data_IF_765549935946
#
_entry.id   IF_765549935946
#
_cell.length_a   1.000
_cell.length_b   1.000
_cell.length_c   1.000
_cell.angle_alpha   90.00
_cell.angle_beta   90.00
_cell.angle_gamma   90.00
#
_symmetry.space_group_name_H-M   'P 1'
#
loop_
_entity.id
_entity.type
_entity.pdbx_description
1 polymer ?
#
# COMPACT_ATOMS: atom_id res chain seq x y z
N UNK A 1 26.05 33.04 35.64
CA UNK A 1 24.96 32.80 34.92
C UNK A 1 24.22 33.63 34.03
N UNK A 2 25.01 33.36 33.25
CA UNK A 2 24.17 34.33 31.89
C UNK A 2 24.37 33.61 30.70
N UNK A 3 24.69 32.15 30.57
CA UNK A 3 24.65 31.51 29.25
C UNK A 3 23.52 31.53 28.20
N UNK A 4 21.98 31.61 29.15
CA UNK A 4 20.65 30.99 28.77
C UNK A 4 20.04 32.72 28.97
N UNK A 5 20.65 34.26 28.28
CA UNK A 5 19.96 35.36 28.34
C UNK A 5 20.20 35.92 27.08
N UNK A 6 20.37 34.84 25.85
CA UNK A 6 20.16 35.67 24.64
C UNK A 6 18.71 35.21 23.91
N UNK A 7 17.74 36.03 23.72
CA UNK A 7 16.35 35.21 22.93
C UNK A 7 16.40 34.77 22.08
N UNK A 8 16.30 33.77 21.98
CA UNK A 8 15.95 33.05 20.36
C UNK A 8 15.43 34.08 19.52
N UNK A 9 16.43 34.16 18.77
CA UNK A 9 15.79 35.15 17.39
C UNK A 9 15.31 34.04 16.19
N UNK A 10 14.25 33.71 16.57
CA UNK A 10 13.44 33.33 15.63
C UNK A 10 14.02 33.84 14.26
N UNK A 11 14.87 33.89 13.41
CA UNK A 11 15.39 33.90 11.92
C UNK A 11 14.51 33.11 10.95
N UNK A 12 13.15 33.79 11.56
CA UNK A 12 12.33 33.10 9.78
C UNK A 12 12.86 33.69 8.69
N UNK A 13 12.99 32.68 7.87
CA UNK A 13 13.51 33.19 6.83
C UNK A 13 12.65 34.01 6.03
N UNK A 14 13.51 35.64 5.56
CA UNK A 14 12.36 36.34 4.89
C UNK A 14 11.77 35.64 4.00
N UNK A 15 10.35 35.56 4.27
CA UNK A 15 9.65 34.91 3.11
C UNK A 15 9.30 36.19 2.38
N UNK A 16 10.80 35.96 1.26
CA UNK A 16 10.59 37.25 -0.15
C UNK A 16 9.31 37.22 -0.55
N UNK A 17 8.58 38.33 -0.49
CA UNK A 17 7.69 38.66 -1.19
C UNK A 17 7.16 37.96 -2.74
N UNK A 18 7.07 36.83 -2.74
CA UNK A 18 6.24 35.84 -4.01
C UNK A 18 5.68 36.27 -4.61
N UNK A 19 5.78 37.22 -5.64
CA UNK A 19 4.83 37.43 -6.77
C UNK A 19 3.93 35.77 -6.98
N UNK A 20 3.02 36.47 -7.57
CA UNK A 20 2.36 35.64 -7.89
C UNK A 20 2.68 34.88 -8.83
N UNK A 21 3.35 35.23 -9.74
CA UNK A 21 4.24 34.51 -10.72
C UNK A 21 5.43 33.90 -10.52
N UNK A 22 5.93 34.61 -9.75
CA UNK A 22 7.18 33.44 -8.95
C UNK A 22 6.77 32.20 -8.26
N UNK A 23 5.79 32.44 -7.55
CA UNK A 23 4.74 31.04 -6.89
C UNK A 23 4.12 30.51 -8.10
N UNK A 24 3.75 30.59 -9.05
CA UNK A 24 3.34 30.17 -10.28
C UNK A 24 4.76 29.14 -11.02
N UNK A 25 5.93 29.53 -10.97
CA UNK A 25 6.81 29.35 -11.59
C UNK A 25 7.65 28.03 -10.49
N UNK A 26 7.00 28.47 -9.52
CA UNK A 26 8.04 27.72 -8.39
C UNK A 26 6.90 26.20 -8.27
N UNK A 27 5.85 26.67 -8.22
CA UNK A 27 4.74 25.70 -8.54
C UNK A 27 4.66 24.16 -9.62
N UNK A 28 4.94 25.13 -10.71
CA UNK A 28 5.44 23.87 -12.20
C UNK A 28 6.97 23.48 -12.01
N UNK A 29 7.99 24.06 -11.23
CA UNK A 29 9.18 23.87 -10.95
C UNK A 29 9.06 22.56 -10.75
N UNK A 30 8.29 22.42 -8.92
CA UNK A 30 7.78 21.68 -7.98
C UNK A 30 7.69 19.99 -8.61
N UNK A 31 6.22 20.57 -9.42
CA UNK A 31 5.37 19.82 -10.56
C UNK A 31 6.63 18.72 -11.13
N UNK A 32 7.20 19.66 -12.03
CA UNK A 32 8.39 19.42 -13.10
C UNK A 32 9.10 18.23 -12.23
N UNK A 33 9.46 18.44 -11.16
CA UNK A 33 10.43 17.61 -10.46
C UNK A 33 9.78 16.32 -10.18
N UNK A 34 8.85 16.34 -9.31
CA UNK A 34 7.82 15.23 -9.05
C UNK A 34 7.50 14.57 -10.49
N UNK A 35 7.15 15.02 -11.29
CA UNK A 35 6.55 14.60 -12.73
C UNK A 35 8.01 13.69 -13.23
N UNK A 36 9.16 13.54 -13.63
CA UNK A 36 10.02 13.30 -13.43
C UNK A 36 10.13 12.08 -12.76
N UNK A 37 10.85 12.46 -11.45
CA UNK A 37 10.98 11.45 -10.33
C UNK A 37 9.90 10.31 -10.38
N UNK A 38 8.37 10.19 -10.12
CA UNK A 38 7.48 9.50 -10.81
C UNK A 38 7.82 8.85 -11.85
N UNK A 39 8.25 9.28 -13.15
CA UNK A 39 8.77 8.50 -14.35
C UNK A 39 9.67 7.68 -14.69
N UNK A 40 10.74 8.15 -13.83
CA UNK A 40 11.82 7.90 -13.80
C UNK A 40 11.70 6.18 -12.96
N UNK A 41 10.99 6.45 -11.66
CA UNK A 41 10.15 5.27 -11.02
C UNK A 41 9.78 4.42 -11.77
N UNK A 42 8.77 4.90 -12.34
CA UNK A 42 7.35 3.85 -13.13
C UNK A 42 8.68 2.85 -14.52
N UNK A 43 9.46 3.57 -14.85
CA UNK A 43 10.29 3.02 -16.25
C UNK A 43 11.35 2.00 -14.74
N UNK A 44 11.47 2.19 -14.05
CA UNK A 44 12.45 1.28 -12.92
C UNK A 44 11.76 -0.02 -12.73
N UNK A 45 10.67 0.42 -12.50
CA UNK A 45 9.84 -0.54 -11.63
C UNK A 45 9.17 -1.95 -12.82
N UNK A 46 9.06 -0.78 -14.09
CA UNK A 46 8.63 -1.98 -15.52
C UNK A 46 10.23 -2.32 -16.11
N UNK A 47 11.10 -1.81 -15.97
CA UNK A 47 12.35 -2.53 -16.06
C UNK A 47 12.65 -3.72 -15.22
N UNK A 48 12.24 -3.68 -13.61
CA UNK A 48 12.44 -4.96 -12.32
C UNK A 48 11.04 -5.94 -12.55
N UNK A 49 9.97 -5.25 -13.30
CA UNK A 49 9.07 -6.13 -13.68
C UNK A 49 9.74 -6.99 -15.20
N UNK A 50 10.15 -6.09 -16.45
CA UNK A 50 10.68 -7.20 -17.13
C UNK A 50 11.66 -8.17 -16.52
N UNK A 51 12.81 -7.62 -16.04
CA UNK A 51 13.84 -8.40 -15.57
C UNK A 51 12.91 -9.80 -14.20
N UNK A 52 11.85 -9.79 -13.88
CA UNK A 52 11.10 -11.02 -13.36
C UNK A 52 11.20 -11.28 -11.71
N UNK A 53 12.14 -9.69 -10.73
CA UNK A 53 12.39 -9.80 -9.99
C UNK A 53 11.12 -9.58 -9.35
N UNK A 54 9.93 -9.01 -9.83
CA UNK A 54 8.97 -8.83 -9.23
C UNK A 54 8.00 -10.61 -8.77
N UNK A 55 8.20 -11.27 -9.96
CA UNK A 55 7.72 -12.69 -9.95
C UNK A 55 8.07 -13.20 -9.19
N UNK A 56 9.85 -13.31 -8.95
CA UNK A 56 10.76 -14.24 -7.95
C UNK A 56 10.61 -13.94 -6.58
N UNK A 57 10.35 -12.31 -6.16
CA UNK A 57 9.57 -11.89 -4.99
C UNK A 57 8.11 -12.35 -4.73
N UNK A 58 7.88 -12.78 -5.52
CA UNK A 58 5.81 -13.10 -5.49
C UNK A 58 5.75 -14.52 -5.01
N UNK A 59 6.91 -14.99 -5.87
CA UNK A 59 7.25 -16.79 -5.87
C UNK A 59 7.75 -17.11 -4.32
N UNK A 60 8.63 -16.14 -3.49
CA UNK A 60 8.79 -16.15 -2.25
C UNK A 60 7.91 -16.01 -1.33
N UNK A 61 7.06 -15.02 -1.40
CA UNK A 61 5.59 -14.61 -0.59
C UNK A 61 4.64 -15.91 -0.44
N UNK A 62 4.40 -16.65 -1.57
CA UNK A 62 3.57 -16.86 -2.03
C UNK A 62 3.76 -18.36 -0.54
N UNK A 63 4.57 -18.99 -0.31
CA UNK A 63 4.20 -19.85 0.87
C UNK A 63 3.48 -19.63 1.65
N UNK A 64 4.16 -18.42 2.65
CA UNK A 64 4.58 -17.71 3.70
C UNK A 64 3.12 -17.23 3.48
N UNK A 65 2.26 -16.60 2.56
CA UNK A 65 0.78 -16.15 2.14
C UNK A 65 0.36 -17.74 2.37
N UNK A 66 0.04 -18.81 1.59
CA UNK A 66 -0.65 -19.75 2.00
C UNK A 66 -0.73 -20.35 3.64
N UNK A 67 0.25 -20.19 4.16
CA UNK A 67 0.74 -20.75 5.50
C UNK A 67 0.24 -19.12 6.21
N UNK A 68 -0.44 -18.24 5.96
CA UNK A 68 -1.46 -17.43 6.56
C UNK A 68 -3.10 -17.99 6.02
N UNK A 69 -3.33 -18.54 5.42
CA UNK A 69 -4.33 -18.97 5.86
C UNK A 69 -4.97 -18.86 4.23
N UNK A 70 -4.27 -18.28 3.51
CA UNK A 70 -4.97 -17.16 1.92
C UNK A 70 -5.31 -18.69 1.15
N UNK A 71 -6.43 -18.49 0.25
CA UNK A 71 -6.53 -19.53 -0.94
C UNK A 71 -5.69 -19.50 -1.87
N UNK A 72 -5.11 -20.64 -2.23
CA UNK A 72 -4.48 -20.70 -3.97
C UNK A 72 -4.61 -19.44 -4.89
N UNK A 73 -5.81 -18.87 -4.50
CA UNK A 73 -6.43 -17.73 -5.60
C UNK A 73 -6.47 -16.29 -5.26
N UNK A 74 -6.16 -15.93 -4.30
CA UNK A 74 -6.23 -14.97 -2.96
C UNK A 74 -4.58 -14.24 -3.07
N UNK A 75 -3.70 -15.44 -2.69
CA UNK A 75 -2.27 -15.33 -2.72
C UNK A 75 -1.53 -14.50 -3.66
N UNK A 76 -1.78 -15.15 -5.30
CA UNK A 76 -1.21 -14.13 -6.63
C UNK A 76 -1.90 -12.56 -6.18
N UNK A 77 -2.77 -12.79 -6.19
CA UNK A 77 -3.86 -11.56 -6.39
C UNK A 77 -3.02 -10.16 -5.54
N UNK A 78 -2.91 -10.72 -4.14
CA UNK A 78 -2.28 -9.71 -2.78
C UNK A 78 -1.09 -9.65 -2.96
N UNK A 79 -0.40 -10.70 -3.86
CA UNK A 79 1.04 -10.39 -4.40
C UNK A 79 1.28 -8.96 -5.12
N UNK A 80 0.35 -9.32 -6.00
CA UNK A 80 0.36 -8.10 -7.86
C UNK A 80 0.04 -6.60 -6.50
N UNK A 81 -0.87 -6.93 -5.15
CA UNK A 81 -1.23 -5.30 -4.81
C UNK A 81 0.13 -4.95 -3.90
N UNK A 82 0.70 -6.04 -3.23
CA UNK A 82 1.89 -5.89 -2.57
C UNK A 82 2.83 -4.98 -3.19
N UNK A 83 2.88 -5.85 -4.74
CA UNK A 83 4.00 -4.83 -5.05
C UNK A 83 3.64 -4.25 -6.50
N UNK A 84 2.81 -4.10 -7.03
CA UNK A 84 2.45 -3.59 -8.24
C UNK A 84 1.58 -1.79 -6.87
N UNK A 85 0.83 -2.09 -5.98
CA UNK A 85 0.07 -0.81 -5.42
C UNK A 85 -1.45 -1.66 -5.55
N UNK A 86 -2.06 -0.80 -4.16
CA UNK A 86 -3.32 -1.02 -3.94
C UNK A 86 -4.60 -0.77 -5.23
N UNK A 87 -4.34 -0.15 -6.10
CA UNK A 87 -5.11 0.62 -7.40
C UNK A 87 -5.32 -0.92 -8.18
N UNK A 88 -3.71 -1.40 -8.71
CA UNK A 88 -4.23 -2.63 -9.39
C UNK A 88 -4.48 -3.92 -8.55
N UNK A 89 -4.48 -4.20 -7.70
CA UNK A 89 -4.32 -5.10 -7.02
C UNK A 89 -5.91 -5.15 -6.29
N UNK A 90 -6.29 -3.91 -5.48
CA UNK A 90 -7.53 -3.94 -5.69
C UNK A 90 -8.76 -4.14 -6.37
N UNK A 91 -8.46 -3.68 -7.94
CA UNK A 91 -9.32 -3.44 -8.96
C UNK A 91 -9.19 -5.53 -9.42
N UNK A 92 -8.35 -6.18 -9.53
CA UNK A 92 -8.43 -7.34 -9.75
C UNK A 92 -8.89 -8.56 -8.27
N UNK A 93 -9.10 -7.54 -6.97
CA UNK A 93 -9.55 -8.31 -5.79
C UNK A 93 -11.06 -8.23 -6.26
N UNK A 94 -11.42 -6.79 -6.16
CA UNK A 94 -12.76 -6.56 -6.76
C UNK A 94 -13.68 -7.56 -7.84
N UNK A 95 -12.81 -7.75 -9.07
CA UNK A 95 -13.01 -8.41 -10.04
C UNK A 95 -13.38 -10.00 -9.69
N UNK A 96 -12.19 -11.03 -8.60
CA UNK A 96 -12.35 -11.75 -8.45
C UNK A 96 -13.56 -12.14 -7.31
N UNK A 97 -13.89 -10.73 -6.37
CA UNK A 97 -14.63 -11.12 -5.55
C UNK A 97 -16.29 -10.94 -6.14
N UNK A 98 -16.23 -10.20 -7.25
CA UNK A 98 -17.35 -9.90 -8.08
C UNK A 98 -18.14 -11.46 -8.79
N UNK A 99 -16.81 -12.41 -9.10
CA UNK A 99 -16.82 -13.71 -10.10
C UNK A 99 -17.62 -14.46 -9.21
N UNK A 100 -17.41 -14.37 -7.66
CA UNK A 100 -17.52 -15.43 -6.37
C UNK A 100 -16.76 -16.34 -6.52
N UNK A 101 -15.77 -16.07 -7.07
CA UNK A 101 -14.39 -17.02 -6.88
C UNK A 101 -13.26 -17.45 -5.69
N UNK A 102 -13.77 -15.56 -4.87
CA UNK A 102 -13.02 -15.34 -3.81
C UNK A 102 -13.67 -15.42 -2.36
N UNK A 103 -13.35 -15.86 -1.64
CA UNK A 103 -13.75 -15.99 -0.65
C UNK A 103 -14.16 -14.81 0.29
N UNK A 104 -15.02 -14.56 1.17
CA UNK A 104 -15.12 -12.91 2.07
C UNK A 104 -13.74 -12.66 2.91
N UNK A 105 -13.55 -13.32 3.88
CA UNK A 105 -12.33 -13.91 4.61
C UNK A 105 -11.22 -13.63 3.62
N UNK A 106 -11.04 -14.37 2.33
CA UNK A 106 -9.72 -13.67 1.55
C UNK A 106 -9.66 -12.69 1.06
N UNK A 107 -10.71 -12.39 0.62
CA UNK A 107 -11.00 -10.61 -0.01
C UNK A 107 -10.50 -9.53 1.25
N UNK A 108 -10.88 -9.72 2.71
CA UNK A 108 -10.47 -9.29 3.48
C UNK A 108 -8.87 -9.37 4.04
N UNK A 109 -8.55 -10.50 3.96
CA UNK A 109 -6.61 -10.67 4.50
C UNK A 109 -5.90 -10.10 3.31
N UNK A 110 -6.16 -9.96 2.16
CA UNK A 110 -6.14 -9.36 0.84
C UNK A 110 -5.72 -8.31 0.44
N UNK A 111 -6.95 -7.33 1.15
CA UNK A 111 -7.40 -5.82 1.74
C UNK A 111 -6.35 -4.89 2.39
N UNK A 112 -6.11 -6.31 4.13
CA UNK A 112 -5.26 -5.96 5.14
C UNK A 112 -4.17 -6.03 4.68
N UNK A 113 -3.48 -6.83 4.21
CA UNK A 113 -1.98 -6.71 3.42
C UNK A 113 -1.70 -6.07 2.64
N UNK A 114 -2.32 -5.93 1.47
CA UNK A 114 -1.85 -4.93 0.66
C UNK A 114 -2.26 -3.80 1.11
N UNK A 115 -2.83 -3.33 2.07
CA UNK A 115 -3.10 -2.04 3.20
C UNK A 115 -1.72 -1.80 3.58
N UNK A 116 -1.47 -2.98 4.74
CA UNK A 116 0.18 -2.32 5.00
C UNK A 116 1.22 -2.38 4.42
N UNK A 117 1.24 -3.06 3.27
CA UNK A 117 2.82 -3.19 2.45
C UNK A 117 2.00 -3.27 1.42
N UNK A 118 1.11 -1.99 0.46
CA UNK A 118 1.29 -2.01 -0.62
C UNK A 118 2.06 -1.40 -1.16
N UNK A 119 2.73 -1.02 -2.87
CA UNK A 119 3.85 -0.29 -3.07
C UNK A 119 5.52 -0.89 -2.61
N UNK A 120 5.57 -2.12 -1.76
CA UNK A 120 6.46 -2.53 -1.46
C UNK A 120 7.96 -2.09 -2.21
N UNK A 121 7.62 -2.52 -3.41
CA UNK A 121 9.17 -2.23 -4.18
C UNK A 121 8.61 -0.32 -4.73
N UNK A 122 7.78 0.01 -4.95
CA UNK A 122 8.08 1.67 -5.49
C UNK A 122 8.38 2.43 -4.25
N UNK A 123 7.59 2.61 -2.88
CA UNK A 123 8.12 2.73 -1.56
C UNK A 123 9.22 3.06 -0.94
N UNK A 124 10.09 1.79 -1.22
CA UNK A 124 11.45 1.30 -1.11
C UNK A 124 12.33 2.32 -1.89
N UNK A 125 11.76 2.15 -3.22
CA UNK A 125 13.01 2.22 -4.07
C UNK A 125 13.41 4.47 -3.88
N UNK A 126 11.90 4.81 -3.57
CA UNK A 126 11.76 6.09 -3.16
C UNK A 126 12.72 6.54 -1.90
N UNK A 127 12.39 5.53 -1.04
CA UNK A 127 13.22 5.72 0.35
C UNK A 127 14.68 5.91 -0.21
N UNK A 128 14.56 4.29 -0.38
CA UNK A 128 16.81 4.40 -0.90
C UNK A 128 17.16 5.53 -1.61
N UNK A 129 16.41 5.84 -2.98
CA UNK A 129 16.75 6.72 -3.21
C UNK A 129 17.03 8.30 -2.69
N UNK A 130 16.19 8.51 -1.45
CA UNK A 130 16.59 9.89 -0.19
C UNK A 130 17.45 9.65 0.62
N UNK A 131 18.18 7.86 0.92
CA UNK A 131 19.00 7.41 1.55
C UNK A 131 18.60 6.64 2.88
N UNK A 132 17.82 6.29 2.87
CA UNK A 132 17.21 5.23 3.71
C UNK A 132 17.85 3.88 3.48
N UNK A 133 17.90 3.19 4.86
CA UNK A 133 18.41 1.58 4.22
C UNK A 133 17.12 0.82 3.93
N UNK A 134 17.29 -0.05 2.89
CA UNK A 134 16.47 -0.91 2.31
C UNK A 134 16.01 -2.40 3.99
N UNK A 135 16.91 -2.25 4.75
CA UNK A 135 16.07 -2.93 5.72
C UNK A 135 15.57 -2.92 6.51
N UNK A 136 15.47 -1.72 6.87
CA UNK A 136 14.07 -1.34 7.90
C UNK A 136 13.12 -1.32 6.56
N UNK A 137 12.95 -0.87 6.33
CA UNK A 137 11.88 0.10 4.97
C UNK A 137 11.17 -1.20 4.43
N UNK A 138 11.84 -1.72 3.53
CA UNK A 138 11.39 -3.59 2.84
C UNK A 138 11.17 -4.40 4.07
N UNK A 139 12.20 -5.16 4.45
CA UNK A 139 12.07 -6.26 5.32
C UNK A 139 11.24 -5.83 6.87
N UNK A 140 11.73 -4.87 7.35
CA UNK A 140 10.80 -4.24 8.95
C UNK A 140 9.03 -4.28 8.47
N UNK A 141 8.67 -3.91 7.39
CA UNK A 141 7.82 -3.25 6.61
C UNK A 141 6.86 -4.61 6.53
N UNK A 142 7.81 -5.58 5.69
CA UNK A 142 6.99 -6.98 5.40
C UNK A 142 6.50 -8.13 6.44
N UNK A 143 7.50 -7.69 7.16
CA UNK A 143 7.83 -8.22 8.69
C UNK A 143 6.82 -7.95 9.60
N UNK A 144 7.01 -6.96 9.49
CA UNK A 144 5.57 -6.07 10.21
C UNK A 144 3.81 -6.85 9.68
N UNK A 145 4.27 -6.15 8.23
CA UNK A 145 2.63 -6.37 7.75
C UNK A 145 2.14 -8.32 7.81
N UNK A 146 3.00 -8.98 7.87
CA UNK A 146 2.88 -10.91 7.88
C UNK A 146 2.14 -10.63 9.60
N UNK A 147 3.40 -10.34 10.03
CA UNK A 147 3.04 -10.25 11.57
C UNK A 147 1.26 -9.74 12.05
N UNK A 148 0.97 -8.72 11.76
CA UNK A 148 -0.38 -7.78 12.17
C UNK A 148 -1.42 -8.79 11.49
N UNK A 149 -0.95 -9.18 10.32
CA UNK A 149 -1.71 -10.03 9.13
C UNK A 149 -2.19 -11.50 10.30
N UNK A 150 -1.26 -12.06 9.95
CA UNK A 150 -1.42 -13.59 10.98
C UNK A 150 -1.88 -13.62 12.19
N UNK A 151 -1.91 -12.28 13.12
CA UNK A 151 -2.69 -11.86 14.36
C UNK A 151 -3.67 -11.88 13.90
N UNK A 152 -4.60 -11.37 12.84
CA UNK A 152 -5.48 -11.08 12.72
C UNK A 152 -6.66 -11.98 11.96
N UNK A 153 -5.52 -12.93 11.75
CA UNK A 153 -6.45 -14.42 10.82
C UNK A 153 -6.33 -15.32 11.99
N UNK A 154 -5.13 -15.30 13.03
CA UNK A 154 -5.40 -16.32 14.03
C UNK A 154 -6.75 -15.78 15.11
N UNK A 155 -6.60 -14.44 15.29
CA UNK A 155 -8.30 -13.89 16.25
C UNK A 155 -9.79 -13.78 15.02
N UNK A 156 -9.49 -14.02 14.14
CA UNK A 156 -10.92 -14.01 13.25
C UNK A 156 -11.27 -15.46 12.91
N UNK A 157 -10.03 -16.09 12.94
CA UNK A 157 -10.46 -17.91 13.04
C UNK A 157 -11.71 -17.89 14.06
N UNK A 158 -11.60 -17.27 14.87
CA UNK A 158 -11.96 -18.02 16.26
C UNK A 158 -13.50 -17.35 16.15
N UNK A 159 -13.94 -16.03 15.00
CA UNK A 159 -15.16 -15.30 15.14
C UNK A 159 -16.09 -16.13 14.03
N UNK A 160 -17.11 -16.50 14.82
CA UNK A 160 -17.92 -17.00 13.66
C UNK A 160 -18.38 -16.63 12.39
N UNK A 161 -18.96 -16.79 11.39
CA UNK A 161 -18.69 -16.01 10.12
C UNK A 161 -20.10 -15.22 10.07
N UNK A 162 -20.91 -16.03 10.63
CA UNK A 162 -22.22 -15.18 10.77
C UNK A 162 -21.96 -13.65 11.52
N UNK A 163 -21.38 -13.61 12.32
CA UNK A 163 -20.44 -12.15 13.25
C UNK A 163 -20.00 -11.37 11.98
N UNK A 164 -18.92 -12.27 11.12
CA UNK A 164 -17.55 -11.83 10.32
C UNK A 164 -18.27 -10.63 9.40
N UNK A 165 -19.45 -11.43 9.14
CA UNK A 165 -20.44 -11.21 7.76
C UNK A 165 -21.23 -9.73 8.26
N UNK A 166 -21.72 -9.58 9.27
CA UNK A 166 -22.28 -8.84 9.44
C UNK A 166 -21.93 -7.20 10.32
N UNK A 167 -20.25 -7.58 10.60
CA UNK A 167 -19.86 -6.67 10.65
C UNK A 167 -18.98 -5.85 10.04
N UNK A 168 -18.48 -6.60 9.08
CA UNK A 168 -17.59 -6.26 7.64
C UNK A 168 -17.93 -6.18 6.52
N UNK A 169 -19.03 -7.12 6.36
CA UNK A 169 -20.00 -7.06 4.93
C UNK A 169 -21.54 -6.23 4.93
N UNK A 170 -21.79 -5.25 4.70
CA UNK A 170 -22.88 -4.65 4.43
C UNK A 170 -24.11 -5.64 3.79
N UNK A 171 -24.58 -6.58 3.86
CA UNK A 171 -25.47 -7.10 3.23
C UNK A 171 -26.43 -5.96 2.49
N UNK A 172 -26.40 -6.00 0.90
CA UNK A 172 -27.44 -5.07 0.40
C UNK A 172 -29.03 -5.70 1.03
N UNK A 173 -29.71 -4.60 1.40
CA UNK A 173 -31.21 -4.95 1.67
C UNK A 173 -31.36 -5.63 -0.08
N UNK A 174 -32.39 -6.61 0.39
CA UNK A 174 -33.18 -7.06 -0.81
C UNK A 174 -33.71 -5.93 -1.83
N UNK A 175 -33.75 -5.43 -2.60
CA UNK A 175 -34.39 -4.82 -3.56
C UNK A 175 -35.80 -5.07 -3.55
N UNK A 176 -36.72 -5.03 -3.07
CA UNK A 176 -38.42 -4.94 -3.18
C UNK A 176 -38.52 -3.97 -4.44
N UNK A 177 -39.07 -5.39 -5.35
CA UNK A 177 -39.56 -4.25 -6.64
C UNK A 177 -38.96 -4.45 -7.94
N UNK A 178 -38.83 -5.46 -8.71
CA UNK A 178 -39.19 -5.87 -10.23
C UNK A 178 -40.09 -6.61 -10.02
N UNK A 179 -41.14 -6.08 -10.06
CA UNK A 179 -42.57 -6.65 -10.81
C UNK A 179 -42.33 -7.33 -12.38
N UNK A 180 -42.54 -8.48 -12.80
CA UNK A 180 -42.54 -9.48 -13.91
C UNK A 180 -43.03 -8.61 -15.03
#
# INVERSE_FOLDING_TARGET
GGFLQHPARWTLPEVAEASWGAWLVGLAKGLGYIFVIILALLFLMKLLKWLKVTDLLGRMLEPVLRMLGMSARAAPITIIGMTLGISFGGGLIIQEARSGRLDKRDVFFSLVLMGLAHSLIEDTLLMVAVGAHYSGILVGRLVFALAVTFVLVRVLAKVPDRVFDRMLFRMPKPTADVPA
#
